data_IF_303670474231
#
_entry.id   IF_303670474231
#
_cell.length_a   1.000
_cell.length_b   1.000
_cell.length_c   1.000
_cell.angle_alpha   90.00
_cell.angle_beta   90.00
_cell.angle_gamma   90.00
#
_symmetry.space_group_name_H-M   'P 1'
#
loop_
_entity.id
_entity.type
_entity.pdbx_description
1 polymer ?
#
# COMPACT_ATOMS: atom_id res chain seq x y z
N UNK A 1 -12.85 -15.81 16.50
CA UNK A 1 -13.77 -16.42 15.18
C UNK A 1 -12.54 -16.06 13.96
N UNK A 2 -12.20 -17.37 12.97
CA UNK A 2 -11.72 -17.28 11.58
C UNK A 2 -12.42 -16.28 10.62
N UNK A 3 -12.00 -15.33 10.83
CA UNK A 3 -12.67 -14.54 9.25
C UNK A 3 -12.79 -15.24 8.31
N UNK A 4 -13.87 -16.10 7.68
CA UNK A 4 -13.70 -16.95 6.29
C UNK A 4 -13.05 -15.61 4.71
N UNK A 5 -12.09 -15.95 4.93
CA UNK A 5 -11.90 -14.88 3.47
C UNK A 5 -13.31 -14.72 2.48
N UNK A 6 -13.85 -13.48 2.67
CA UNK A 6 -14.82 -12.67 1.84
C UNK A 6 -13.90 -12.88 0.62
N UNK A 7 -13.94 -13.63 -0.69
CA UNK A 7 -13.12 -13.37 -1.76
C UNK A 7 -13.80 -12.53 -2.34
N UNK A 8 -13.33 -11.01 -3.12
CA UNK A 8 -14.15 -10.35 -4.30
C UNK A 8 -13.77 -11.39 -5.62
N UNK A 9 -14.71 -11.41 -5.99
CA UNK A 9 -14.81 -11.32 -7.51
C UNK A 9 -15.38 -10.69 -8.14
N UNK A 10 -15.55 -10.75 -9.39
CA UNK A 10 -16.37 -9.99 -10.50
C UNK A 10 -17.99 -9.80 -9.99
N UNK A 11 -18.62 -9.00 -9.27
CA UNK A 11 -19.99 -9.00 -8.79
C UNK A 11 -20.34 -8.02 -9.96
N UNK A 12 -21.73 -8.57 -10.51
CA UNK A 12 -22.68 -7.59 -11.52
C UNK A 12 -23.45 -6.71 -10.71
N UNK A 13 -23.58 -5.72 -11.41
CA UNK A 13 -24.04 -4.38 -11.05
C UNK A 13 -25.41 -4.57 -10.41
N UNK A 14 -25.85 -5.82 -10.37
CA UNK A 14 -27.54 -5.41 -9.84
C UNK A 14 -27.37 -6.71 -8.22
N UNK A 15 -26.45 -6.47 -8.02
CA UNK A 15 -25.63 -7.53 -6.61
C UNK A 15 -25.28 -6.63 -5.65
N UNK A 16 -24.96 -5.35 -6.08
CA UNK A 16 -24.76 -4.87 -5.21
C UNK A 16 -25.28 -4.37 -3.87
N UNK A 17 -24.86 -4.78 -2.54
CA UNK A 17 -25.53 -4.87 -1.12
C UNK A 17 -25.57 -3.84 -0.56
N UNK A 18 -26.17 -2.78 0.03
CA UNK A 18 -25.38 -1.64 0.70
C UNK A 18 -25.38 -1.67 2.04
N UNK A 19 -25.36 -0.98 2.79
CA UNK A 19 -24.69 -0.76 4.12
C UNK A 19 -26.05 -0.65 4.89
N UNK A 20 -26.75 -1.86 4.49
CA UNK A 20 -27.99 -1.74 5.32
C UNK A 20 -27.53 -2.84 6.69
N UNK A 21 -28.54 -2.20 7.74
CA UNK A 21 -28.41 -2.82 9.26
C UNK A 21 -29.85 -3.71 9.38
N UNK A 22 -29.49 -5.41 8.39
CA UNK A 22 -30.46 -6.28 7.89
C UNK A 22 -31.01 -6.99 9.23
N UNK A 23 -30.73 -6.34 10.60
CA UNK A 23 -31.50 -7.25 11.77
C UNK A 23 -31.88 -6.04 12.66
N UNK A 24 -31.71 -4.80 12.35
CA UNK A 24 -31.88 -3.77 13.64
C UNK A 24 -30.53 -3.96 15.31
N UNK A 25 -29.99 -4.05 14.75
CA UNK A 25 -28.86 -4.51 15.20
C UNK A 25 -28.00 -3.89 16.51
N UNK A 26 -28.54 -2.25 16.27
CA UNK A 26 -27.91 -1.22 16.46
C UNK A 26 -29.28 -1.09 17.78
N UNK A 27 -29.31 -2.00 18.80
CA UNK A 27 -29.49 -1.97 20.52
C UNK A 27 -28.34 -1.01 21.17
N UNK A 28 -28.99 -0.05 21.88
CA UNK A 28 -28.66 0.81 23.08
C UNK A 28 -27.68 -0.48 23.80
N UNK A 29 -26.21 -0.56 24.04
CA UNK A 29 -25.45 -0.86 24.97
C UNK A 29 -24.43 -2.14 24.25
N UNK A 30 -24.44 -2.42 22.96
CA UNK A 30 -23.76 -3.42 22.17
C UNK A 30 -22.58 -2.85 21.67
N UNK A 31 -21.74 -3.35 21.58
CA UNK A 31 -20.12 -3.58 20.66
C UNK A 31 -20.36 -2.86 19.54
N UNK A 32 -19.96 -1.66 19.41
CA UNK A 32 -20.42 -0.42 17.87
C UNK A 32 -19.27 -1.42 16.65
N UNK A 33 -18.39 -1.88 17.71
CA UNK A 33 -16.82 -2.60 16.43
C UNK A 33 -17.86 -3.29 15.66
N UNK A 34 -18.05 -4.82 17.10
CA UNK A 34 -18.70 -5.48 15.75
C UNK A 34 -19.83 -5.38 14.90
N UNK A 35 -20.55 -4.55 15.53
CA UNK A 35 -21.96 -4.51 14.58
C UNK A 35 -21.62 -3.41 13.01
N UNK A 36 -20.41 -2.52 12.97
CA UNK A 36 -19.90 -2.15 12.04
C UNK A 36 -18.85 -3.01 10.69
N UNK A 37 -18.88 -3.77 11.70
CA UNK A 37 -17.42 -4.54 10.76
C UNK A 37 -18.33 -5.48 10.10
N UNK A 38 -19.28 -5.77 9.50
CA UNK A 38 -20.24 -6.83 8.77
C UNK A 38 -20.37 -5.39 7.29
N UNK A 39 -20.75 -4.57 7.88
CA UNK A 39 -20.96 -3.16 6.87
C UNK A 39 -19.64 -2.56 6.10
N UNK A 40 -18.49 -2.60 7.26
CA UNK A 40 -17.52 -2.11 6.29
C UNK A 40 -16.80 -3.61 5.34
N UNK A 41 -16.81 -4.73 5.66
CA UNK A 41 -16.55 -5.50 4.93
C UNK A 41 -17.20 -5.93 3.50
N UNK A 42 -18.15 -5.54 3.71
CA UNK A 42 -19.08 -5.31 2.37
C UNK A 42 -19.07 -3.78 1.61
N UNK A 43 -18.45 -2.77 2.23
CA UNK A 43 -17.95 -1.76 2.10
C UNK A 43 -16.95 -1.98 1.36
N UNK A 44 -15.94 -2.52 1.61
CA UNK A 44 -14.21 -3.10 0.92
C UNK A 44 -14.17 -3.83 0.00
N UNK A 45 -15.76 -4.87 0.08
CA UNK A 45 -15.81 -5.94 -0.94
C UNK A 45 -16.01 -5.17 -2.24
N UNK A 46 -17.24 -4.01 -2.04
CA UNK A 46 -17.96 -3.47 -3.04
C UNK A 46 -16.88 -2.93 -3.78
N UNK A 47 -15.77 -1.98 -3.30
CA UNK A 47 -14.80 -1.21 -3.27
C UNK A 47 -13.88 -2.07 -4.50
N UNK A 48 -13.69 -2.96 -4.13
CA UNK A 48 -12.33 -4.19 -4.27
C UNK A 48 -13.24 -5.37 -5.81
N UNK A 49 -14.50 -5.18 -5.97
CA UNK A 49 -15.28 -5.43 -7.23
C UNK A 49 -15.21 -4.32 -8.39
N UNK A 50 -14.96 -3.24 -7.12
CA UNK A 50 -15.29 -1.87 -8.57
C UNK A 50 -13.95 -1.74 -9.42
N UNK A 51 -13.15 -2.03 -8.39
CA UNK A 51 -11.44 -1.95 -8.69
C UNK A 51 -11.45 -3.62 -10.09
N UNK A 52 -12.31 -4.52 -10.15
CA UNK A 52 -11.89 -5.41 -10.95
C UNK A 52 -12.79 -5.36 -12.18
N UNK A 53 -14.16 -4.58 -11.58
CA UNK A 53 -14.94 -3.88 -13.38
C UNK A 53 -14.48 -2.75 -13.60
N UNK A 54 -13.60 -2.37 -13.00
CA UNK A 54 -13.51 -0.93 -13.56
C UNK A 54 -14.62 0.10 -13.77
N UNK A 55 -15.82 -0.16 -12.50
CA UNK A 55 -16.84 0.56 -12.87
C UNK A 55 -17.65 1.21 -11.29
N UNK A 56 -17.49 2.27 -11.09
CA UNK A 56 -17.95 2.89 -9.97
C UNK A 56 -18.80 3.40 -9.66
N UNK A 57 -20.05 3.27 -10.76
CA UNK A 57 -21.54 3.82 -10.61
C UNK A 57 -22.32 3.44 -9.35
N UNK A 58 -22.47 2.00 -9.16
CA UNK A 58 -22.28 1.24 -8.33
C UNK A 58 -21.89 1.80 -6.35
N UNK A 59 -20.96 2.00 -6.31
CA UNK A 59 -20.18 3.08 -4.94
C UNK A 59 -20.52 3.85 -4.81
N UNK A 60 -21.78 4.72 -5.72
CA UNK A 60 -22.52 5.91 -5.17
C UNK A 60 -23.51 6.00 -3.88
N UNK A 61 -24.35 4.55 -3.74
CA UNK A 61 -24.80 4.30 -2.81
C UNK A 61 -24.45 4.33 -1.64
N UNK A 62 -23.08 4.75 -1.53
CA UNK A 62 -22.70 4.35 -0.01
C UNK A 62 -21.92 5.47 0.32
N UNK A 63 -22.02 6.70 -0.51
CA UNK A 63 -21.59 7.54 0.04
C UNK A 63 -22.84 9.19 0.11
N UNK A 64 -22.12 9.72 1.07
CA UNK A 64 -23.66 11.15 0.74
C UNK A 64 -23.13 12.33 -0.12
N UNK A 65 -23.42 12.01 -0.79
CA UNK A 65 -23.87 13.27 -2.31
C UNK A 65 -24.04 14.51 -2.82
N UNK A 66 -24.76 14.59 -1.72
CA UNK A 66 -25.26 16.46 -1.26
C UNK A 66 -24.09 16.57 -0.10
N UNK A 67 -23.18 16.21 -0.01
CA UNK A 67 -22.35 16.67 1.02
C UNK A 67 -20.77 16.83 0.27
N UNK A 68 -19.98 17.88 0.62
CA UNK A 68 -18.76 18.41 -0.26
C UNK A 68 -17.71 17.24 0.24
N UNK A 69 -18.02 16.63 1.46
CA UNK A 69 -17.05 16.03 2.56
C UNK A 69 -17.37 14.22 1.67
N UNK A 70 -18.32 13.99 1.51
CA UNK A 70 -19.17 12.46 1.03
C UNK A 70 -18.79 12.39 -0.50
N UNK A 71 -18.58 13.81 -1.20
CA UNK A 71 -18.36 14.08 -3.18
C UNK A 71 -16.98 13.44 -3.19
N UNK A 72 -16.19 14.31 -2.04
CA UNK A 72 -14.21 14.14 -2.13
C UNK A 72 -14.12 12.40 -1.97
N UNK A 73 -14.90 11.83 -0.92
CA UNK A 73 -14.74 10.56 -0.85
C UNK A 73 -14.64 9.34 -1.96
N UNK A 74 -15.77 9.72 -2.53
CA UNK A 74 -16.20 9.47 -3.37
C UNK A 74 -15.13 8.97 -4.80
N UNK A 75 -15.13 10.70 -4.80
CA UNK A 75 -14.18 10.95 -6.39
C UNK A 75 -12.62 10.48 -5.75
N UNK A 76 -12.50 9.78 -4.44
CA UNK A 76 -11.11 9.53 -3.85
C UNK A 76 -10.93 8.04 -4.77
N UNK A 77 -12.10 7.36 -4.58
CA UNK A 77 -12.16 5.62 -5.24
C UNK A 77 -12.40 5.76 -6.74
N UNK A 78 -13.08 6.77 -7.30
CA UNK A 78 -12.79 6.93 -8.59
C UNK A 78 -11.60 7.24 -9.05
N UNK A 79 -10.73 8.04 -8.45
CA UNK A 79 -9.22 8.10 -8.73
C UNK A 79 -8.43 7.04 -8.93
N UNK A 80 -8.92 5.96 -6.94
CA UNK A 80 -8.09 5.30 -7.29
C UNK A 80 -8.26 3.65 -8.03
N UNK A 81 -9.63 3.91 -8.31
CA UNK A 81 -10.04 2.56 -9.54
C UNK A 81 -9.22 3.08 -11.18
N UNK A 82 -9.59 4.35 -11.60
CA UNK A 82 -8.74 4.97 -12.71
C UNK A 82 -6.87 4.53 -12.73
N UNK A 83 -6.48 4.72 -11.28
CA UNK A 83 -4.94 4.07 -11.48
C UNK A 83 -5.01 3.00 -11.42
N UNK A 84 -5.27 2.14 -10.92
CA UNK A 84 -5.55 1.00 -11.03
C UNK A 84 -5.12 0.46 -12.68
N UNK A 85 -6.46 0.42 -12.88
CA UNK A 85 -6.98 0.69 -14.95
C UNK A 85 -6.07 1.09 -15.90
N UNK A 86 -4.87 2.50 -15.35
CA UNK A 86 -4.35 2.78 -15.96
C UNK A 86 -3.02 2.51 -15.84
N UNK A 87 -2.28 1.55 -14.59
CA UNK A 87 -1.42 0.60 -13.94
C UNK A 87 -1.09 -0.66 -14.72
N UNK A 88 -2.57 -1.12 -14.61
CA UNK A 88 -2.53 -2.71 -15.18
C UNK A 88 -2.48 -2.80 -16.86
N UNK A 89 -3.11 -1.42 -17.72
CA UNK A 89 -2.72 -1.09 -19.26
C UNK A 89 -1.09 -1.01 -19.06
N UNK A 90 -0.51 -0.12 -18.49
CA UNK A 90 0.67 0.28 -18.58
C UNK A 90 1.62 -0.93 -18.20
N UNK A 91 1.34 -2.02 -17.75
CA UNK A 91 2.23 -2.72 -16.77
C UNK A 91 1.42 -3.95 -18.01
N UNK A 92 0.92 -4.37 -18.40
CA UNK A 92 0.23 -5.34 -19.54
C UNK A 92 -0.10 -6.44 -18.40
N UNK A 93 -0.77 -6.11 -17.45
CA UNK A 93 -1.02 -6.85 -16.07
C UNK A 93 -2.94 -6.46 -16.11
N UNK A 94 -3.75 -7.72 -15.72
CA UNK A 94 -4.80 -7.74 -15.19
C UNK A 94 -4.83 -8.30 -13.52
N UNK A 95 -6.21 -7.69 -12.60
CA UNK A 95 -6.16 -7.99 -11.51
C UNK A 95 -7.27 -9.43 -11.34
N UNK A 96 -7.14 -10.41 -10.92
CA UNK A 96 -7.62 -11.59 -11.21
C UNK A 96 -8.64 -11.42 -9.74
N UNK A 97 -7.87 -10.80 -8.37
CA UNK A 97 -8.76 -11.09 -7.04
C UNK A 97 -8.27 -10.27 -6.67
N UNK A 98 -9.12 -9.42 -5.71
CA UNK A 98 -8.38 -8.39 -4.12
C UNK A 98 -9.53 -9.05 -3.41
N UNK A 99 -8.27 -8.74 -1.83
CA UNK A 99 -8.76 -9.53 -0.82
C UNK A 99 -8.97 -8.17 0.06
N UNK A 100 -9.72 -8.05 1.52
CA UNK A 100 -9.55 -7.10 2.50
C UNK A 100 -9.79 -8.06 3.91
N UNK A 101 -8.64 -7.69 4.45
CA UNK A 101 -9.05 -7.52 5.87
C UNK A 101 -9.14 -6.41 6.95
N UNK A 102 -10.43 -6.28 7.29
CA UNK A 102 -10.77 -5.03 8.19
C UNK A 102 -10.51 -5.35 9.88
N UNK A 103 -9.98 -4.23 10.44
CA UNK A 103 -9.34 -4.15 11.50
C UNK A 103 -10.16 -3.28 12.42
N UNK A 104 -11.18 -2.97 12.80
CA UNK A 104 -12.25 -1.52 13.88
C UNK A 104 -11.27 -1.38 15.22
N UNK A 105 -10.77 -0.64 15.13
CA UNK A 105 -9.58 -0.05 15.95
C UNK A 105 -10.42 0.80 17.28
N UNK A 106 -11.62 1.40 16.52
CA UNK A 106 -12.33 2.91 17.16
C UNK A 106 -13.43 2.60 16.42
N UNK A 107 -14.95 2.42 17.63
CA UNK A 107 -16.04 3.25 16.87
C UNK A 107 -16.82 3.54 18.07
N UNK A 108 -17.15 4.81 17.31
CA UNK A 108 -18.00 6.12 18.59
C UNK A 108 -19.03 6.63 18.06
N UNK A 109 -20.23 6.61 18.83
CA UNK A 109 -21.55 8.13 18.34
C UNK A 109 -21.19 8.85 19.08
N UNK A 110 -20.90 10.09 17.93
CA UNK A 110 -20.36 11.44 17.91
C UNK A 110 -21.22 12.54 18.51
N UNK A 111 -22.53 12.55 17.31
CA UNK A 111 -23.74 12.88 17.66
C UNK A 111 -24.94 11.77 17.00
N UNK A 112 -26.22 12.25 17.36
CA UNK A 112 -27.23 11.52 17.08
C UNK A 112 -27.17 11.37 15.84
N UNK A 113 -27.32 9.57 15.52
CA UNK A 113 -26.92 8.90 14.55
C UNK A 113 -25.91 9.05 13.44
N UNK A 114 -24.82 9.68 13.78
CA UNK A 114 -23.50 10.22 13.35
C UNK A 114 -22.49 9.68 14.04
N UNK A 115 -22.04 8.55 13.25
CA UNK A 115 -20.83 7.49 14.10
C UNK A 115 -19.37 7.94 13.40
N UNK A 116 -18.52 7.99 14.22
CA UNK A 116 -17.14 8.40 13.95
C UNK A 116 -16.23 6.45 14.23
N UNK A 117 -15.98 6.44 13.18
CA UNK A 117 -15.14 5.11 13.03
C UNK A 117 -13.44 5.01 12.47
N UNK A 118 -12.82 4.29 13.09
CA UNK A 118 -11.34 4.29 12.80
C UNK A 118 -10.75 2.27 12.73
N UNK A 119 -10.43 2.28 11.15
CA UNK A 119 -10.48 0.71 10.48
C UNK A 119 -8.72 1.06 9.63
N UNK A 120 -8.07 -0.33 10.40
CA UNK A 120 -6.98 -0.48 9.41
C UNK A 120 -7.45 -1.64 8.41
N UNK A 121 -6.88 -1.42 7.22
CA UNK A 121 -7.35 -2.61 6.26
C UNK A 121 -5.98 -3.03 5.19
N UNK A 122 -5.70 -4.07 5.42
CA UNK A 122 -5.05 -4.68 4.64
C UNK A 122 -5.61 -5.44 3.21
N UNK A 123 -5.22 -4.52 2.07
CA UNK A 123 -6.06 -5.03 0.78
C UNK A 123 -5.07 -6.08 0.16
N UNK A 124 -4.64 -7.23 -0.45
CA UNK A 124 -3.75 -8.01 -1.15
C UNK A 124 -4.68 -8.43 -2.14
N UNK A 125 -3.91 -7.60 -3.21
CA UNK A 125 -4.20 -7.61 -4.97
C UNK A 125 -3.08 -8.61 -5.30
N UNK A 126 -4.25 -9.50 -6.06
CA UNK A 126 -3.66 -10.56 -7.33
C UNK A 126 -3.86 -10.25 -8.46
N UNK A 127 -2.27 -10.46 -9.21
CA UNK A 127 -2.26 -10.13 -10.59
C UNK A 127 -1.60 -10.91 -12.05
N UNK A 128 -2.06 -10.79 -12.61
CA UNK A 128 -1.03 -11.83 -13.67
C UNK A 128 -0.88 -10.86 -15.40
N UNK A 129 0.21 -11.57 -15.82
CA UNK A 129 0.53 -10.52 -16.82
C UNK A 129 -0.06 -11.23 -18.61
N UNK A 130 -0.52 -10.49 -19.11
CA UNK A 130 -1.33 -10.92 -20.36
C UNK A 130 -0.86 -11.62 -20.80
N UNK A 131 0.66 -11.91 -21.38
CA UNK A 131 1.36 -13.44 -21.98
C UNK A 131 1.91 -14.48 -20.74
N UNK A 132 1.63 -14.43 -19.46
CA UNK A 132 1.56 -15.48 -18.52
C UNK A 132 0.14 -15.60 -17.73
N UNK A 133 -0.60 -15.69 -18.42
CA UNK A 133 -2.24 -15.68 -17.60
C UNK A 133 -2.37 -17.35 -16.72
N UNK A 134 -1.05 -18.13 -16.50
CA UNK A 134 -1.56 -19.19 -15.23
C UNK A 134 -0.20 -18.74 -14.43
N UNK A 135 0.30 -17.67 -14.10
CA UNK A 135 1.28 -17.37 -13.25
C UNK A 135 0.76 -16.39 -12.80
N UNK A 136 0.30 -16.26 -11.09
CA UNK A 136 -0.11 -15.17 -10.45
C UNK A 136 0.93 -14.39 -9.38
N UNK A 137 0.96 -13.44 -9.79
CA UNK A 137 1.39 -12.76 -8.49
C UNK A 137 1.17 -11.82 -7.23
N UNK A 138 1.28 -11.42 -6.76
CA UNK A 138 0.47 -10.91 -5.48
C UNK A 138 1.12 -9.33 -4.67
N UNK A 139 0.88 -8.81 -4.12
CA UNK A 139 1.02 -7.54 -3.31
C UNK A 139 -0.33 -7.31 -2.11
N UNK A 140 0.75 -6.95 -1.14
CA UNK A 140 -0.53 -6.11 -0.22
C UNK A 140 -0.43 -4.78 0.17
N UNK A 141 -1.46 -4.06 0.24
CA UNK A 141 -1.78 -2.14 0.54
C UNK A 141 -2.30 -2.27 2.13
N UNK A 142 -1.83 -1.66 2.85
CA UNK A 142 -2.13 -1.29 4.01
C UNK A 142 -3.10 0.38 4.74
N UNK A 143 -3.88 0.37 4.79
CA UNK A 143 -4.31 1.73 5.08
C UNK A 143 -5.57 1.70 6.08
N UNK A 144 -5.21 3.09 7.12
CA UNK A 144 -6.19 3.27 7.79
C UNK A 144 -7.20 4.71 7.31
N UNK A 145 -8.49 4.34 7.51
CA UNK A 145 -9.42 4.88 6.89
C UNK A 145 -10.25 5.52 8.54
N UNK A 146 -10.76 7.18 8.78
CA UNK A 146 -11.12 8.10 9.43
C UNK A 146 -12.69 8.15 8.66
N UNK A 147 -13.60 7.22 8.84
CA UNK A 147 -15.24 7.50 8.28
C UNK A 147 -16.21 7.70 9.48
N UNK A 148 -16.92 8.94 8.91
CA UNK A 148 -18.10 9.60 9.46
C UNK A 148 -18.96 8.71 9.01
N UNK A 149 -19.77 7.43 9.71
CA UNK A 149 -20.82 7.03 8.99
C UNK A 149 -22.49 7.72 9.77
N UNK A 150 -23.16 8.18 8.66
CA UNK A 150 -25.02 8.95 9.15
C UNK A 150 -25.68 7.64 8.98
N UNK A 151 -26.45 6.95 9.83
CA UNK A 151 -27.44 6.37 9.77
C UNK A 151 -28.94 7.41 9.45
N UNK A 152 -29.22 6.93 8.37
CA UNK A 152 -30.66 7.35 7.64
C UNK A 152 -31.70 6.77 8.10
N UNK A 153 -32.87 7.53 7.64
CA UNK A 153 -33.95 7.05 8.66
C UNK A 153 -34.48 5.63 7.89
N UNK A 154 -34.23 4.89 7.00
CA UNK A 154 -34.10 3.83 6.36
C UNK A 154 -33.46 2.69 7.06
N UNK A 155 -33.13 3.37 7.82
CA UNK A 155 -31.65 1.94 8.68
C UNK A 155 -30.61 1.90 7.65
N UNK A 156 -29.94 2.38 6.78
CA UNK A 156 -28.80 2.68 5.92
C UNK A 156 -27.76 3.27 6.62
N UNK A 157 -26.62 3.29 6.28
CA UNK A 157 -25.32 3.75 6.57
C UNK A 157 -24.88 4.79 5.13
N UNK A 158 -24.53 5.68 5.66
CA UNK A 158 -24.05 6.91 4.36
C UNK A 158 -22.62 7.20 4.78
N UNK A 159 -21.31 7.63 3.96
CA UNK A 159 -20.35 7.77 4.38
C UNK A 159 -20.39 9.53 3.74
N UNK A 160 -20.64 10.31 5.08
CA UNK A 160 -20.45 11.67 4.86
C UNK A 160 -18.88 11.95 4.69
N UNK A 161 -17.99 11.53 5.34
CA UNK A 161 -16.78 11.62 5.42
C UNK A 161 -15.81 10.60 5.53
N UNK A 162 -15.00 10.82 5.18
CA UNK A 162 -13.56 9.73 4.93
C UNK A 162 -12.58 10.36 4.70
N UNK A 163 -11.44 10.20 5.36
CA UNK A 163 -10.21 10.67 5.49
C UNK A 163 -9.43 9.05 5.56
N UNK A 164 -8.50 8.66 4.70
CA UNK A 164 -6.93 7.70 4.63
C UNK A 164 -6.43 8.75 3.76
N UNK A 165 -4.73 8.48 4.27
CA UNK A 165 -4.25 8.63 3.23
C UNK A 165 -3.72 7.27 1.73
N UNK A 166 -4.16 8.05 0.47
CA UNK A 166 -4.49 7.16 -0.17
C UNK A 166 -2.90 7.47 -1.15
N UNK A 167 -1.98 6.00 -0.94
CA UNK A 167 -0.69 6.30 -1.96
C UNK A 167 -0.99 6.68 -3.14
N UNK A 168 -2.13 6.48 -3.74
CA UNK A 168 -2.27 6.18 -5.34
C UNK A 168 -3.28 8.11 -5.55
N UNK A 169 -3.57 9.44 -5.06
CA UNK A 169 -4.18 10.33 -5.04
C UNK A 169 -3.58 10.73 -6.10
N UNK A 170 -2.25 10.90 -6.18
CA UNK A 170 -1.92 11.50 -7.51
C UNK A 170 -2.23 10.70 -8.70
N UNK A 171 -3.69 10.95 -9.35
CA UNK A 171 -3.48 10.27 -10.91
C UNK A 171 -2.31 10.05 -11.77
N UNK A 172 -2.58 8.67 -12.02
CA UNK A 172 -1.31 8.25 -13.26
C UNK A 172 -1.39 8.70 -14.54
N UNK A 173 -1.07 9.79 -15.09
CA UNK A 173 -1.53 10.17 -16.17
C UNK A 173 -0.88 9.69 -17.49
N UNK A 174 -1.44 8.66 -18.29
CA UNK A 174 -0.91 7.52 -19.34
C UNK A 174 -0.13 8.39 -20.32
N UNK A 175 -0.87 9.91 -20.90
CA UNK A 175 -0.61 10.77 -22.10
C UNK A 175 1.12 11.05 -21.90
N UNK A 176 1.18 11.00 -20.46
CA UNK A 176 2.86 11.76 -20.28
C UNK A 176 3.77 10.14 -20.34
N UNK A 177 3.40 8.86 -20.50
CA UNK A 177 3.98 7.62 -20.48
C UNK A 177 4.30 7.31 -21.24
N UNK A 178 5.19 6.72 -22.23
CA UNK A 178 5.50 5.67 -23.13
C UNK A 178 4.92 4.11 -22.85
N UNK A 179 3.56 4.06 -22.51
CA UNK A 179 2.69 3.02 -22.04
C UNK A 179 3.37 1.70 -23.36
N UNK A 180 2.99 1.81 -24.04
CA UNK A 180 3.06 0.68 -25.10
C UNK A 180 4.70 -0.05 -25.01
N UNK A 181 5.60 1.00 -24.96
CA UNK A 181 7.22 0.69 -25.00
C UNK A 181 7.28 0.18 -24.05
N UNK A 182 6.82 0.47 -22.53
CA UNK A 182 6.96 0.37 -21.08
C UNK A 182 6.55 -1.26 -21.10
N UNK A 183 5.14 -1.42 -21.65
CA UNK A 183 4.46 -2.84 -21.43
C UNK A 183 5.32 -3.58 -21.84
N UNK A 184 5.84 -3.53 -23.42
CA UNK A 184 6.19 -4.14 -24.25
C UNK A 184 7.81 -4.43 -24.03
N UNK A 185 8.12 -3.90 -23.03
CA UNK A 185 9.55 -4.26 -22.46
C UNK A 185 9.23 -5.10 -21.33
N UNK A 186 8.25 -4.53 -20.46
CA UNK A 186 8.43 -5.22 -19.16
C UNK A 186 8.02 -7.16 -19.71
N UNK A 187 6.82 -7.15 -20.22
CA UNK A 187 6.08 -8.75 -20.87
C UNK A 187 7.25 -9.04 -21.94
N UNK A 188 8.44 -8.81 -22.09
CA UNK A 188 9.24 -9.54 -22.82
C UNK A 188 10.14 -9.90 -21.67
N UNK A 189 10.51 -9.56 -20.49
CA UNK A 189 11.26 -9.95 -19.47
C UNK A 189 10.64 -11.65 -18.78
N UNK A 190 11.85 -11.88 -18.07
CA UNK A 190 11.42 -13.26 -17.12
C UNK A 190 12.18 -12.82 -15.90
N UNK A 191 11.89 -13.81 -14.55
CA UNK A 191 12.13 -13.59 -13.37
C UNK A 191 13.71 -13.75 -13.36
N UNK A 192 14.86 -13.55 -13.08
CA UNK A 192 15.57 -13.92 -12.80
C UNK A 192 16.21 -15.10 -11.87
N UNK A 193 17.41 -15.70 -11.93
CA UNK A 193 16.92 -16.84 -11.04
C UNK A 193 18.14 -16.13 -9.75
N UNK A 194 17.28 -16.12 -8.60
CA UNK A 194 17.77 -15.53 -7.64
C UNK A 194 17.71 -16.12 -6.18
N UNK A 195 18.80 -16.24 -5.40
CA UNK A 195 18.74 -16.81 -4.46
C UNK A 195 19.35 -15.90 -3.24
N UNK A 196 18.87 -15.43 -2.38
CA UNK A 196 19.80 -14.49 -1.33
C UNK A 196 20.45 -15.24 -0.32
N UNK A 197 21.47 -14.21 -0.21
CA UNK A 197 22.46 -14.62 0.83
C UNK A 197 21.85 -14.75 2.04
N UNK A 198 22.49 -15.50 3.25
CA UNK A 198 21.59 -15.38 5.03
C UNK A 198 21.51 -14.18 5.19
N UNK A 199 22.20 -13.11 5.07
CA UNK A 199 21.78 -11.73 5.23
C UNK A 199 20.87 -10.91 5.04
N UNK A 200 20.93 -11.39 3.47
CA UNK A 200 19.52 -10.60 2.85
C UNK A 200 18.23 -10.96 3.03
N UNK A 201 18.08 -12.43 2.87
CA UNK A 201 17.35 -13.07 3.36
C UNK A 201 16.57 -13.01 4.76
N UNK A 202 17.55 -12.62 5.76
CA UNK A 202 16.79 -12.06 7.23
C UNK A 202 16.66 -11.21 7.27
N UNK A 203 16.95 -9.83 6.51
CA UNK A 203 16.63 -8.41 5.97
C UNK A 203 15.27 -8.66 5.63
N UNK A 204 14.72 -9.52 4.25
CA UNK A 204 13.36 -9.57 3.78
C UNK A 204 12.53 -10.60 4.68
N UNK A 205 12.64 -11.15 5.37
CA UNK A 205 12.08 -11.61 6.45
C UNK A 205 12.05 -10.92 7.83
N UNK A 206 12.53 -9.98 8.09
CA UNK A 206 12.57 -9.02 9.22
C UNK A 206 11.08 -7.99 8.31
N UNK A 207 11.73 -7.13 6.93
CA UNK A 207 10.54 -6.51 6.66
C UNK A 207 9.49 -6.80 5.99
N UNK A 208 9.09 -7.97 6.05
CA UNK A 208 7.88 -9.58 5.82
C UNK A 208 7.08 -9.40 7.05
N UNK A 209 7.74 -9.39 8.06
CA UNK A 209 7.00 -9.73 9.59
C UNK A 209 6.50 -8.41 9.66
N UNK A 210 7.42 -7.29 9.89
CA UNK A 210 7.07 -6.07 10.53
C UNK A 210 6.66 -5.21 9.68
N UNK A 211 6.31 -4.89 8.40
CA UNK A 211 5.55 -4.34 7.81
C UNK A 211 4.02 -3.74 8.03
N UNK A 212 3.46 -3.95 8.81
CA UNK A 212 1.89 -3.84 9.28
C UNK A 212 1.33 -4.19 8.35
N UNK A 213 1.23 -5.04 7.21
CA UNK A 213 0.64 -5.97 6.59
C UNK A 213 1.00 -7.00 6.70
N UNK A 214 1.56 -8.16 7.12
CA UNK A 214 2.62 -9.15 6.98
C UNK A 214 1.19 -10.53 6.53
N UNK A 215 2.05 -11.17 5.89
CA UNK A 215 1.15 -12.40 6.10
C UNK A 215 1.10 -13.63 7.27
N UNK A 216 2.04 -13.19 8.36
CA UNK A 216 1.58 -13.81 9.25
C UNK A 216 0.48 -13.04 10.18
N UNK A 217 -0.67 -13.71 10.36
CA UNK A 217 -1.83 -12.89 11.06
C UNK A 217 -1.49 -12.56 12.64
N UNK A 218 -0.30 -13.16 13.12
CA UNK A 218 0.07 -12.84 14.29
C UNK A 218 1.00 -11.54 14.51
N UNK A 219 1.22 -11.00 13.30
CA UNK A 219 2.04 -9.70 12.93
C UNK A 219 1.15 -9.21 12.14
N UNK A 220 -0.19 -9.22 11.56
CA UNK A 220 -1.13 -8.20 10.90
C UNK A 220 -1.24 -6.95 12.09
N UNK A 221 -1.16 -5.75 11.24
CA UNK A 221 -1.24 -4.48 12.17
C UNK A 221 -0.62 -4.30 13.20
N UNK A 222 0.78 -4.71 13.04
CA UNK A 222 1.81 -4.58 14.07
C UNK A 222 3.15 -4.34 13.67
N UNK A 223 3.81 -3.64 13.97
CA UNK A 223 4.99 -3.15 13.89
C UNK A 223 5.64 -3.40 15.11
N UNK A 224 7.34 -3.50 14.48
CA UNK A 224 8.90 -3.57 15.87
C UNK A 224 8.14 -2.85 17.33
N UNK A 225 7.78 -3.49 18.21
CA UNK A 225 7.69 -2.19 19.53
C UNK A 225 8.94 -1.73 20.27
N UNK A 226 9.78 -2.41 19.64
CA UNK A 226 10.89 -1.96 19.94
C UNK A 226 11.40 -0.42 19.37
N UNK A 227 11.26 -0.08 18.69
CA UNK A 227 11.38 1.20 17.85
C UNK A 227 9.77 1.85 17.77
N UNK A 228 10.03 3.35 18.00
CA UNK A 228 8.88 4.04 18.05
C UNK A 228 8.82 4.24 16.47
N UNK A 229 6.86 3.97 16.07
CA UNK A 229 6.48 4.27 15.02
C UNK A 229 6.55 6.10 14.55
N UNK A 230 6.96 6.54 13.76
CA UNK A 230 7.25 7.72 13.46
C UNK A 230 6.12 8.25 12.60
N UNK A 231 5.49 7.33 12.03
CA UNK A 231 3.99 7.33 10.95
C UNK A 231 3.25 8.98 11.55
N UNK A 232 3.27 9.19 12.71
CA UNK A 232 2.13 10.00 13.28
C UNK A 232 3.10 11.19 13.25
N UNK A 233 4.55 11.45 13.04
CA UNK A 233 5.17 12.41 13.20
C UNK A 233 5.73 12.39 11.75
N UNK A 234 5.02 12.15 10.83
CA UNK A 234 5.35 12.90 9.15
C UNK A 234 5.99 11.52 8.97
N UNK A 235 6.32 10.85 9.06
CA UNK A 235 7.33 9.98 8.07
C UNK A 235 8.29 8.56 9.18
N UNK A 236 7.67 7.05 8.76
CA UNK A 236 8.92 5.84 9.05
C UNK A 236 9.52 5.19 8.36
N UNK A 237 9.03 5.47 6.69
CA UNK A 237 10.01 4.75 5.66
C UNK A 237 11.34 4.66 6.35
N UNK A 238 12.54 5.88 6.07
CA UNK A 238 13.74 5.29 6.80
C UNK A 238 13.69 4.33 7.87
N UNK A 239 13.14 5.01 9.22
CA UNK A 239 13.22 4.67 10.51
C UNK A 239 12.79 2.74 10.02
N UNK A 240 11.98 2.36 9.08
CA UNK A 240 11.91 0.86 8.84
C UNK A 240 12.90 0.37 8.19
N UNK A 241 13.56 1.05 7.33
CA UNK A 241 14.77 0.78 6.32
C UNK A 241 15.90 0.85 6.99
N UNK A 242 16.20 1.32 8.04
CA UNK A 242 16.98 1.70 8.91
C UNK A 242 16.99 -0.13 9.85
N UNK A 243 15.57 -0.31 10.23
CA UNK A 243 15.55 -1.52 11.10
C UNK A 243 15.35 -2.68 10.12
N UNK A 244 15.00 -3.15 8.98
CA UNK A 244 15.74 -3.97 7.87
C UNK A 244 17.36 -4.23 7.84
N UNK A 245 17.94 -3.15 7.68
CA UNK A 245 19.53 -2.97 7.64
C UNK A 245 20.10 -3.73 8.81
N UNK A 246 19.73 -3.33 10.44
CA UNK A 246 19.98 -3.20 11.44
C UNK A 246 19.70 -5.28 11.98
N UNK A 247 18.68 -5.43 12.14
CA UNK A 247 18.07 -6.24 13.11
C UNK A 247 18.12 -7.93 11.67
N UNK A 248 17.77 -7.63 10.56
CA UNK A 248 17.89 -8.32 9.78
C UNK A 248 19.25 -8.80 8.97
N UNK A 249 19.76 -7.37 8.17
CA UNK A 249 21.05 -7.28 7.37
C UNK A 249 22.34 -7.34 8.59
N UNK A 250 21.89 -7.54 9.43
CA UNK A 250 23.04 -7.13 10.78
C UNK A 250 23.83 -6.39 10.28
N UNK A 251 23.80 -5.07 9.43
CA UNK A 251 24.53 -4.07 10.04
C UNK A 251 24.82 -3.21 11.07
N UNK A 252 26.15 -3.06 10.84
CA UNK A 252 26.48 -1.96 12.21
C UNK A 252 26.15 -1.14 12.42
N UNK A 253 25.46 -0.67 13.56
CA UNK A 253 25.39 1.10 14.23
C UNK A 253 26.54 1.83 14.11
N UNK A 254 26.64 3.31 14.32
CA UNK A 254 27.80 3.96 14.57
C UNK A 254 27.28 5.26 14.58
N UNK A 255 28.05 6.22 15.29
CA UNK A 255 27.61 7.82 15.71
C UNK A 255 26.49 8.55 14.64
N UNK A 256 26.59 7.91 13.45
CA UNK A 256 26.01 8.74 12.45
C UNK A 256 24.71 7.95 12.13
N UNK A 257 24.82 6.72 12.07
CA UNK A 257 23.61 5.95 11.75
C UNK A 257 22.87 5.12 12.72
N UNK A 258 22.36 5.70 13.84
CA UNK A 258 22.09 4.69 15.21
C UNK A 258 20.96 5.13 15.73
N UNK A 259 19.97 4.07 16.78
CA UNK A 259 18.64 4.34 17.15
C UNK A 259 19.12 4.30 18.35
N UNK A 260 18.58 4.87 19.38
CA UNK A 260 18.52 4.79 20.97
C UNK A 260 17.65 5.09 21.51
N UNK A 261 17.28 4.85 22.98
CA UNK A 261 16.22 5.79 23.49
C UNK A 261 14.75 6.69 22.84
N UNK A 262 14.12 5.87 22.03
CA UNK A 262 13.02 6.29 21.40
C UNK A 262 13.32 7.41 20.41
N UNK A 263 15.19 7.32 19.90
CA UNK A 263 15.34 8.60 18.95
C UNK A 263 16.06 7.77 18.23
N UNK A 264 16.04 8.11 16.94
CA UNK A 264 17.02 7.90 15.59
C UNK A 264 17.87 9.49 15.13
N UNK A 265 19.34 8.90 15.13
CA UNK A 265 19.94 9.75 14.22
C UNK A 265 19.26 10.63 12.95
N UNK A 266 19.76 11.56 12.32
CA UNK A 266 19.15 12.03 11.27
C UNK A 266 19.12 10.82 10.21
N UNK A 267 19.90 10.11 10.19
CA UNK A 267 20.63 9.16 8.82
C UNK A 267 19.33 8.39 9.34
N UNK A 268 19.10 7.78 9.95
CA UNK A 268 18.21 6.79 10.41
C UNK A 268 17.22 7.14 10.45
N UNK A 269 16.56 8.22 10.59
CA UNK A 269 15.13 8.20 10.42
C UNK A 269 14.82 9.54 9.31
N UNK A 270 15.49 9.92 8.91
CA UNK A 270 15.31 10.88 7.24
C UNK A 270 15.02 10.07 6.13
N UNK A 271 14.66 10.35 5.06
CA UNK A 271 14.86 9.64 3.85
C UNK A 271 15.82 10.32 3.34
N UNK A 272 15.98 11.44 2.88
CA UNK A 272 16.96 12.41 2.37
C UNK A 272 18.25 11.51 3.08
N UNK A 273 18.87 11.90 4.46
CA UNK A 273 19.83 11.92 5.27
C UNK A 273 20.10 9.97 5.25
N UNK A 274 19.31 9.54 5.22
CA UNK A 274 19.27 7.96 4.87
C UNK A 274 20.36 7.47 3.51
N UNK A 275 19.11 7.90 2.42
CA UNK A 275 20.22 7.85 1.62
C UNK A 275 21.32 8.27 1.26
N UNK A 276 21.72 9.80 1.96
CA UNK A 276 22.84 10.26 1.64
C UNK A 276 23.79 9.36 2.56
N UNK A 277 23.56 9.04 3.72
CA UNK A 277 24.33 8.22 4.63
C UNK A 277 24.70 6.96 3.95
N UNK A 278 23.67 5.77 3.19
CA UNK A 278 23.82 4.82 2.67
C UNK A 278 25.35 4.80 1.37
N UNK A 279 24.56 5.73 0.70
CA UNK A 279 25.75 6.16 -0.37
C UNK A 279 27.55 7.24 -0.03
N UNK A 280 27.27 7.93 1.26
CA UNK A 280 28.39 8.67 1.25
C UNK A 280 29.30 7.02 2.02
N UNK A 281 28.75 6.45 3.09
CA UNK A 281 29.69 5.56 3.68
C UNK A 281 29.91 4.28 2.96
N UNK A 282 29.42 4.24 1.64
CA UNK A 282 29.61 2.43 0.76
C UNK A 282 28.63 1.50 0.88
N UNK A 283 28.48 2.07 1.74
CA UNK A 283 26.99 0.92 2.34
C UNK A 283 25.78 0.43 0.80
N UNK A 284 25.69 1.84 -0.43
CA UNK A 284 25.02 1.44 -1.34
C UNK A 284 26.08 2.37 -2.34
N UNK A 285 25.86 1.43 -3.44
CA UNK A 285 25.96 2.59 -4.90
C UNK A 285 25.05 2.59 -6.01
N UNK A 286 25.32 3.66 -6.51
CA UNK A 286 24.16 3.85 -7.24
C UNK A 286 23.90 3.29 -8.53
N UNK A 287 23.09 2.10 -9.08
CA UNK A 287 22.33 1.39 -10.35
C UNK A 287 21.96 2.48 -11.19
N UNK A 288 20.92 3.73 -10.68
CA UNK A 288 20.51 4.38 -11.76
C UNK A 288 19.82 5.88 -11.00
N UNK A 289 19.41 6.97 -11.40
CA UNK A 289 18.76 7.89 -11.32
C UNK A 289 18.04 8.67 -13.05
N UNK A 290 16.93 8.81 -12.47
CA UNK A 290 15.98 9.71 -12.95
C UNK A 290 14.57 9.61 -13.19
N UNK A 291 14.18 9.86 -13.89
CA UNK A 291 12.57 9.94 -14.25
C UNK A 291 12.33 8.57 -14.30
N UNK A 292 11.07 8.32 -14.43
CA UNK A 292 10.11 6.57 -14.64
C UNK A 292 10.85 6.44 -15.90
N UNK A 293 10.51 7.26 -16.97
CA UNK A 293 10.89 7.17 -18.79
C UNK A 293 11.82 7.18 -18.95
N UNK A 294 12.75 7.53 -18.12
CA UNK A 294 14.32 7.49 -17.99
C UNK A 294 14.90 6.05 -17.54
N UNK A 295 14.83 5.40 -16.42
CA UNK A 295 15.08 4.38 -15.80
C UNK A 295 14.41 3.25 -15.61
N UNK A 296 13.39 3.13 -15.90
CA UNK A 296 12.22 1.99 -16.11
C UNK A 296 12.97 0.31 -16.09
N UNK A 297 13.71 0.61 -17.24
CA UNK A 297 14.83 -0.78 -17.54
C UNK A 297 15.44 -0.86 -16.64
N UNK A 298 16.39 0.01 -16.25
CA UNK A 298 17.22 -0.44 -15.29
C UNK A 298 16.91 -0.99 -14.18
N UNK A 299 15.70 -0.73 -13.42
CA UNK A 299 14.85 -1.36 -12.26
C UNK A 299 14.78 -2.80 -12.69
N UNK A 300 14.96 -3.21 -13.35
CA UNK A 300 15.31 -4.77 -13.70
C UNK A 300 16.59 -5.71 -13.08
N UNK A 301 18.09 -4.23 -12.58
CA UNK A 301 18.77 -4.69 -12.19
C UNK A 301 18.49 -4.71 -10.46
N UNK A 302 17.34 -4.23 -10.07
CA UNK A 302 17.43 -4.18 -8.79
C UNK A 302 17.28 -5.40 -8.46
N UNK A 303 18.06 -5.94 -7.25
CA UNK A 303 17.45 -7.31 -6.32
C UNK A 303 17.22 -7.23 -4.70
N UNK A 304 16.37 -8.14 -4.37
CA UNK A 304 16.18 -8.24 -3.25
C UNK A 304 16.71 -7.46 -2.10
N UNK A 305 17.15 -6.58 -0.97
CA UNK A 305 17.93 -6.05 -0.18
C UNK A 305 17.94 -4.92 -0.79
N UNK A 306 18.11 -4.46 -1.94
CA UNK A 306 18.26 -2.80 -2.44
C UNK A 306 17.32 -2.06 -2.35
N UNK A 307 17.46 -1.17 -2.33
CA UNK A 307 16.69 0.35 -2.29
C UNK A 307 15.86 1.10 -3.44
N UNK A 308 14.89 1.67 -3.12
CA UNK A 308 14.06 2.60 -4.00
C UNK A 308 13.96 3.97 -3.07
N UNK A 309 14.52 4.93 -3.46
CA UNK A 309 14.17 6.78 -3.07
C UNK A 309 13.63 6.92 -4.07
N UNK A 310 12.57 8.08 -3.58
CA UNK A 310 11.37 8.15 -4.07
C UNK A 310 11.80 9.86 -4.14
N UNK A 311 12.24 10.75 -5.17
CA UNK A 311 13.06 12.31 -5.02
C UNK A 311 11.32 12.76 -5.55
N UNK A 312 11.14 14.01 -4.60
CA UNK A 312 10.01 14.98 -5.12
C UNK A 312 10.87 16.25 -5.11
N UNK A 313 10.50 17.74 -5.72
CA UNK A 313 11.21 18.85 -5.44
C UNK A 313 12.87 18.44 -5.31
N UNK A 314 13.49 18.00 -5.98
CA UNK A 314 15.35 17.88 -5.01
C UNK A 314 15.56 17.26 -4.09
N UNK A 315 14.51 16.44 -3.39
CA UNK A 315 14.37 15.79 -2.06
C UNK A 315 13.84 14.69 -1.96
N UNK A 316 14.60 13.68 -1.43
CA UNK A 316 14.02 12.09 -1.25
C UNK A 316 13.05 12.83 -0.16
N UNK A 317 11.87 12.24 -0.42
CA UNK A 317 10.54 12.04 0.40
C UNK A 317 10.10 10.74 1.02
N UNK A 318 10.77 10.14 0.02
CA UNK A 318 10.33 8.34 0.38
C UNK A 318 11.31 7.24 0.52
N UNK A 319 11.38 6.26 1.39
CA UNK A 319 12.09 5.29 0.77
C UNK A 319 11.69 3.92 1.04
N UNK A 320 11.84 2.88 -0.03
CA UNK A 320 11.30 1.76 0.02
C UNK A 320 12.74 0.14 0.09
N UNK A 321 12.34 -1.01 0.49
CA UNK A 321 13.28 -1.99 0.20
C UNK A 321 12.71 -2.57 -0.84
N UNK A 322 13.63 -3.28 -1.81
CA UNK A 322 12.76 -4.36 -2.71
C UNK A 322 12.91 -5.57 -1.95
N UNK A 323 12.21 -6.52 -1.60
CA UNK A 323 12.07 -7.76 -0.74
C UNK A 323 11.83 -8.82 -1.65
N UNK A 324 11.42 -8.62 -2.87
CA UNK A 324 10.83 -9.94 -4.06
C UNK A 324 10.95 -9.09 -5.57
N UNK A 325 10.68 -10.07 -6.77
CA UNK A 325 11.09 -10.04 -7.74
C UNK A 325 9.59 -10.65 -8.11
N UNK A 326 8.65 -10.11 -9.08
CA UNK A 326 7.71 -11.00 -9.56
C UNK A 326 8.03 -11.72 -10.83
N UNK A 327 7.06 -12.38 -11.19
CA UNK A 327 7.23 -13.24 -12.69
C UNK A 327 7.61 -12.69 -13.69
N UNK A 328 8.22 -11.44 -14.21
CA UNK A 328 8.99 -11.09 -14.68
C UNK A 328 10.12 -10.61 -14.37
N UNK A 329 10.58 -10.48 -13.15
CA UNK A 329 11.65 -9.81 -12.43
C UNK A 329 11.60 -8.41 -12.41
N UNK A 330 9.77 -7.91 -12.43
CA UNK A 330 9.89 -6.67 -11.90
C UNK A 330 9.70 -6.49 -10.77
N UNK A 331 10.66 -5.48 -10.02
CA UNK A 331 10.83 -5.00 -8.37
C UNK A 331 10.12 -4.93 -7.02
N UNK A 332 9.79 -5.73 -6.47
CA UNK A 332 8.43 -5.76 -5.61
C UNK A 332 9.00 -5.00 -3.93
N UNK A 333 8.75 -4.07 -3.58
CA UNK A 333 8.90 -2.93 -1.89
C UNK A 333 8.34 -3.14 -1.50
N UNK A 334 8.59 -3.16 -0.31
CA UNK A 334 8.22 -3.56 1.03
C UNK A 334 8.35 -2.37 2.47
N UNK A 335 7.55 -1.55 2.98
CA UNK A 335 7.98 -0.44 3.28
C UNK A 335 6.81 0.19 4.11
N UNK A 336 7.07 1.57 5.29
CA UNK A 336 6.38 2.16 5.75
C UNK A 336 5.55 3.53 5.12
N UNK A 337 4.91 4.45 5.84
CA UNK A 337 4.27 5.25 4.97
C UNK A 337 3.28 4.95 3.85
N UNK A 338 1.56 4.78 4.37
CA UNK A 338 1.41 3.24 3.82
C UNK A 338 2.05 2.03 3.92
N UNK A 339 1.41 1.20 4.73
CA UNK A 339 1.86 -0.21 5.11
C UNK A 339 2.17 -0.84 3.82
N UNK A 340 3.37 -1.59 2.80
CA UNK A 340 3.17 -2.06 1.84
C UNK A 340 4.16 -3.25 2.31
N UNK A 341 3.72 -4.44 1.44
CA UNK A 341 4.24 -5.63 1.30
C UNK A 341 4.53 -6.07 -0.20
N UNK A 342 5.72 -6.57 -0.88
CA UNK A 342 5.09 -6.78 -2.46
C UNK A 342 5.31 -5.92 -3.25
N UNK A 343 5.22 -4.89 -3.02
CA UNK A 343 4.00 -3.55 -3.67
C UNK A 343 5.24 -3.36 -5.23
N UNK A 344 4.57 -3.32 -6.13
CA UNK A 344 6.05 -2.57 -7.47
C UNK A 344 6.38 -1.28 -7.01
N UNK A 345 7.44 -1.62 -7.52
CA UNK A 345 8.30 -0.12 -6.53
C UNK A 345 7.67 0.72 -7.18
N UNK A 346 6.61 1.31 -8.37
CA UNK A 346 6.45 2.46 -8.97
C UNK A 346 4.99 2.43 -8.47
N UNK A 347 4.27 1.63 -8.30
CA UNK A 347 2.75 1.91 -8.06
C UNK A 347 2.90 3.27 -7.11
N UNK A 348 1.74 3.86 -7.20
CA UNK A 348 1.80 5.26 -6.32
C UNK A 348 3.03 6.06 -6.35
N UNK A 349 4.06 6.32 -7.85
CA UNK A 349 4.92 7.17 -7.62
C UNK A 349 5.13 7.29 -9.36
N UNK A 350 4.91 7.18 -10.02
CA UNK A 350 4.78 6.85 -11.50
C UNK A 350 4.10 8.57 -11.72
N UNK A 351 4.14 9.36 -10.80
CA UNK A 351 3.93 10.99 -11.80
C UNK A 351 5.05 11.42 -11.63
N UNK A 352 4.40 12.90 -12.94
CA UNK A 352 5.86 13.35 -13.65
C UNK A 352 6.92 14.22 -12.77
N UNK A 353 6.62 14.20 -10.92
CA UNK A 353 7.58 15.10 -10.23
C UNK A 353 7.92 14.17 -9.40
N UNK A 354 7.97 12.81 -9.97
CA UNK A 354 8.94 12.03 -8.90
C UNK A 354 10.34 11.63 -10.07
N UNK A 355 11.14 11.28 -9.39
CA UNK A 355 12.34 11.09 -9.54
C UNK A 355 12.92 10.18 -9.09
N UNK A 356 13.38 8.66 -9.66
CA UNK A 356 13.39 7.63 -8.73
C UNK A 356 15.14 7.55 -8.68
N UNK A 357 15.58 6.76 -7.42
CA UNK A 357 16.59 6.39 -7.30
C UNK A 357 16.68 5.07 -6.71
N UNK A 358 17.67 4.18 -8.00
CA UNK A 358 17.98 2.52 -7.35
C UNK A 358 19.43 2.95 -6.58
N UNK A 359 18.98 1.90 -6.05
CA UNK A 359 20.73 1.72 -4.50
C UNK A 359 20.77 0.22 -4.45
N UNK A 360 21.95 -0.35 -5.40
CA UNK A 360 22.83 -1.55 -4.71
C UNK A 360 23.37 -1.38 -3.34
N UNK A 361 22.95 -2.19 -2.45
CA UNK A 361 23.18 -2.32 -0.76
C UNK A 361 23.62 -3.74 -0.67
N UNK A 362 25.22 -3.09 -0.80
CA UNK A 362 26.42 -4.08 0.13
C UNK A 362 25.92 -4.49 1.92
N UNK A 363 25.41 -5.76 1.38
CA UNK A 363 24.86 -6.79 2.88
C UNK A 363 26.55 -6.98 3.36
#
# INVERSE_FOLDING_TARGET
>A
MCSIPCYSYNIPRDDITTLEDENNLIEDNKDLKSQFKPLLDNLFLNRNSSILSNDSEGLKSFYNLDKKTGQWAYENEIKKIKYFSNWCEKQGANFSRINSIVNISKAIEKEKNLYGVICYVSTEFFYKYEDEPCIENRFKLGTCHYLNLKKSDDNRFIIEKEWYTDPLADSLDLNNIKSNEIKNYILSHKAPKYTPDERTKKAIDYAHTYCGVSDDEEHLFKYNKNYKNFNPDGGDCANFASQILYEGGEFKKNSSWSYSGKSGTKAWVNAQEFKNYMVNSDRASYIAKGSYNDIYKAAFNLKPGDFVGYEKKGRITHISTVTGLDSKGYPLVTCHNTDRLLVPYDLGWSNDNIRFHFLDVHY
#
